data_IF_416947533895
#
_entry.id   IF_416947533895
#
_cell.length_a   1.000
_cell.length_b   1.000
_cell.length_c   1.000
_cell.angle_alpha   90.00
_cell.angle_beta   90.00
_cell.angle_gamma   90.00
#
_symmetry.space_group_name_H-M   'P 1'
#
loop_
_entity.id
_entity.type
_entity.pdbx_description
1 polymer ?
#
# COMPACT_ATOMS: atom_id res chain seq x y z
N UNK A 1 11.06 22.84 6.62
CA UNK A 1 10.26 21.60 7.42
C UNK A 1 8.76 21.86 5.66
N UNK A 2 9.02 20.64 5.31
CA UNK A 2 8.06 20.52 4.16
C UNK A 2 6.83 20.18 5.02
N UNK A 3 5.60 21.31 5.34
CA UNK A 3 4.38 21.11 5.73
C UNK A 3 3.80 20.24 5.20
N UNK A 4 3.56 18.99 5.16
CA UNK A 4 2.29 18.18 4.04
C UNK A 4 1.22 18.01 5.00
N UNK A 5 0.12 19.38 4.78
CA UNK A 5 -1.09 18.79 5.41
C UNK A 5 -2.34 18.12 4.49
N UNK A 6 -2.53 17.38 5.01
CA UNK A 6 -3.61 16.71 4.65
C UNK A 6 -5.13 17.38 4.88
N UNK A 7 -5.67 18.06 3.70
CA UNK A 7 -6.93 18.92 4.17
C UNK A 7 -7.95 18.27 3.56
N UNK A 8 -8.44 17.59 2.96
CA UNK A 8 -9.40 16.85 2.42
C UNK A 8 -9.39 15.72 1.89
N UNK A 9 -10.05 14.26 1.59
CA UNK A 9 -10.15 13.34 0.90
C UNK A 9 -10.70 13.11 -0.37
N UNK A 10 -10.80 14.20 -0.56
CA UNK A 10 -11.41 14.12 -1.95
C UNK A 10 -10.92 15.14 -3.29
N UNK A 11 -9.95 16.16 -2.60
CA UNK A 11 -8.83 16.86 -3.60
C UNK A 11 -7.92 15.55 -4.06
N UNK A 12 -7.00 16.02 -5.28
CA UNK A 12 -6.11 16.10 -5.98
C UNK A 12 -4.96 15.44 -4.15
N UNK A 13 -4.82 13.97 -4.50
CA UNK A 13 -3.89 13.22 -4.50
C UNK A 13 -1.86 13.80 -4.45
N UNK A 14 -1.16 13.86 -3.49
CA UNK A 14 0.16 14.88 -4.11
C UNK A 14 1.56 13.98 -3.57
N UNK A 15 1.49 13.23 -2.42
CA UNK A 15 2.27 12.74 -1.49
C UNK A 15 1.44 11.18 -0.83
N UNK A 16 1.71 10.40 -0.73
CA UNK A 16 0.84 8.96 -0.24
C UNK A 16 2.62 8.14 0.14
N UNK A 17 1.91 7.52 1.98
CA UNK A 17 3.07 6.37 2.01
C UNK A 17 2.40 5.03 1.70
N UNK A 18 3.37 3.95 1.31
CA UNK A 18 2.43 2.61 0.83
C UNK A 18 3.27 1.82 1.70
N UNK A 19 2.98 0.80 2.14
CA UNK A 19 3.73 -0.52 2.31
C UNK A 19 3.99 -1.48 1.41
N UNK A 20 4.73 -2.08 0.75
CA UNK A 20 4.84 -3.47 0.31
C UNK A 20 4.28 -4.56 1.05
N UNK A 21 3.57 -5.77 0.64
CA UNK A 21 3.63 -7.24 1.80
C UNK A 21 4.88 -7.95 1.80
N UNK A 22 4.94 -8.06 3.49
CA UNK A 22 6.11 -8.48 3.68
C UNK A 22 5.97 -9.93 3.63
N UNK A 23 6.87 -10.65 3.22
CA UNK A 23 7.12 -11.94 3.44
C UNK A 23 6.76 -12.96 4.86
N UNK A 24 6.93 -12.13 5.69
CA UNK A 24 6.40 -12.20 7.00
C UNK A 24 4.91 -12.88 6.70
N UNK A 25 4.00 -12.24 5.64
CA UNK A 25 2.55 -12.33 5.72
C UNK A 25 2.33 -13.78 5.37
N UNK A 26 3.19 -14.63 4.85
CA UNK A 26 3.06 -16.28 4.74
C UNK A 26 2.56 -16.87 5.99
N UNK A 27 3.34 -16.68 6.71
CA UNK A 27 3.66 -17.41 8.27
C UNK A 27 2.79 -16.81 9.37
N UNK A 28 1.83 -15.54 9.44
CA UNK A 28 0.98 -15.21 10.43
C UNK A 28 0.04 -16.19 10.82
N UNK A 29 -0.37 -16.29 11.84
CA UNK A 29 -1.50 -16.76 12.60
C UNK A 29 -2.52 -15.83 12.28
N UNK A 30 -3.76 -16.14 11.45
CA UNK A 30 -4.42 -15.81 10.51
C UNK A 30 -5.66 -14.99 12.05
N UNK A 31 -6.07 -15.72 12.70
CA UNK A 31 -6.90 -15.28 14.29
C UNK A 31 -6.19 -13.90 15.04
N UNK A 32 -4.99 -14.25 15.15
CA UNK A 32 -4.21 -13.06 16.20
C UNK A 32 -4.26 -12.06 15.53
N UNK A 33 -3.89 -12.12 14.40
CA UNK A 33 -3.71 -11.11 12.96
C UNK A 33 -4.47 -10.39 12.17
N UNK A 34 -5.92 -10.75 12.37
CA UNK A 34 -7.58 -10.23 12.47
C UNK A 34 -7.23 -10.42 10.81
N UNK A 35 -6.70 -11.57 10.23
CA UNK A 35 -6.49 -11.71 8.48
C UNK A 35 -8.12 -12.82 8.26
N UNK A 36 -7.98 -12.96 7.07
CA UNK A 36 -9.44 -14.05 6.80
C UNK A 36 -8.80 -15.01 5.92
N UNK A 37 -8.12 -15.11 5.38
CA UNK A 37 -6.93 -15.70 4.32
C UNK A 37 -5.52 -15.23 4.21
N UNK A 38 -4.84 -16.36 4.07
CA UNK A 38 -2.89 -16.36 3.58
C UNK A 38 -3.40 -15.53 2.19
N UNK A 39 -2.45 -14.47 2.02
CA UNK A 39 -2.13 -14.00 1.23
C UNK A 39 -1.19 -15.04 0.12
N UNK A 40 -2.00 -15.27 -1.53
CA UNK A 40 -1.19 -15.25 -2.89
C UNK A 40 0.43 -14.21 -2.47
N UNK A 41 1.35 -14.19 -1.87
CA UNK A 41 2.53 -13.64 -1.64
C UNK A 41 3.16 -12.89 -2.94
N UNK A 42 3.86 -13.97 -3.87
CA UNK A 42 3.85 -13.41 -5.34
C UNK A 42 3.25 -12.33 -5.77
N UNK A 43 2.12 -12.98 -6.05
CA UNK A 43 0.90 -12.28 -6.34
C UNK A 43 0.67 -11.16 -6.06
N UNK A 44 0.51 -11.01 -4.94
CA UNK A 44 0.28 -9.48 -4.01
C UNK A 44 1.30 -8.53 -4.11
N UNK A 45 2.76 -9.14 -4.34
CA UNK A 45 3.77 -8.04 -4.60
C UNK A 45 3.67 -7.64 -5.84
N UNK A 46 3.37 -8.14 -6.73
CA UNK A 46 2.51 -7.51 -8.15
C UNK A 46 1.83 -6.65 -8.30
N UNK A 47 0.64 -7.16 -7.75
CA UNK A 47 -0.50 -6.51 -7.54
C UNK A 47 -0.21 -4.88 -7.28
N UNK A 48 0.73 -4.90 -5.70
CA UNK A 48 0.66 -3.71 -4.98
C UNK A 48 1.65 -3.23 -5.63
N UNK A 49 3.23 -3.25 -6.79
CA UNK A 49 3.70 -2.70 -7.61
C UNK A 49 3.53 -2.03 -8.74
N UNK A 50 2.13 -2.58 -9.04
CA UNK A 50 1.10 -2.13 -10.25
C UNK A 50 0.28 -0.99 -9.87
N UNK A 51 -0.18 -0.84 -8.45
CA UNK A 51 -0.58 0.04 -8.05
C UNK A 51 0.22 1.19 -7.68
N UNK A 52 1.11 1.00 -7.32
CA UNK A 52 2.04 2.44 -6.69
C UNK A 52 2.74 2.96 -7.98
N UNK A 53 2.77 2.33 -9.16
CA UNK A 53 3.41 2.83 -10.32
C UNK A 53 2.04 3.51 -11.14
N UNK A 54 0.93 3.02 -11.18
CA UNK A 54 -0.51 4.06 -11.51
C UNK A 54 -0.37 4.92 -10.92
N UNK A 55 -0.34 4.99 -9.56
CA UNK A 55 -0.24 6.27 -8.52
C UNK A 55 0.87 7.54 -8.89
N UNK A 56 2.43 6.89 -9.37
CA UNK A 56 3.49 7.60 -10.04
C UNK A 56 3.29 8.20 -11.19
N UNK A 57 2.39 7.24 -12.03
CA UNK A 57 1.82 8.06 -13.63
C UNK A 57 1.16 8.98 -13.61
N UNK A 58 0.26 9.06 -12.66
CA UNK A 58 -0.84 10.26 -12.02
C UNK A 58 0.10 11.31 -11.56
N UNK A 59 1.67 10.94 -11.16
CA UNK A 59 2.27 12.51 -11.05
C UNK A 59 2.23 12.39 -8.96
N UNK A 60 1.70 11.64 -9.00
CA UNK A 60 1.85 11.45 -6.94
C UNK A 60 3.28 11.08 -6.56
N UNK A 61 3.60 11.52 -5.28
CA UNK A 61 4.97 10.86 -5.07
C UNK A 61 4.49 9.17 -4.37
N UNK A 62 5.20 8.52 -4.22
CA UNK A 62 4.51 7.55 -3.67
C UNK A 62 5.68 6.98 -3.28
#
# INVERSE_FOLDING_TARGET
>A
MVETWIRSEADPLRDVVVSPPLESYGDIDLREHNWFEHPDLPRAREEHARYADLMRAEGVRV
#
